data_IF_688896147915
#
_entry.id   IF_688896147915
#
_cell.length_a   1.000
_cell.length_b   1.000
_cell.length_c   1.000
_cell.angle_alpha   90.00
_cell.angle_beta   90.00
_cell.angle_gamma   90.00
#
_symmetry.space_group_name_H-M   'P 1'
#
loop_
_entity.id
_entity.type
_entity.pdbx_description
1 polymer ?
#
# COMPACT_ATOMS: atom_id res chain seq x y z
N UNK A 1 -25.57 0.37 -20.81
CA UNK A 1 -25.26 -1.23 -20.46
C UNK A 1 -25.82 -1.23 -19.34
N UNK A 2 -26.15 -2.51 -18.56
CA UNK A 2 -27.16 -2.28 -17.18
C UNK A 2 -26.11 -2.78 -16.27
N UNK A 3 -26.57 -1.76 -15.44
CA UNK A 3 -25.24 -1.28 -14.09
C UNK A 3 -24.66 -2.68 -13.20
N UNK A 4 -25.50 -3.22 -13.39
CA UNK A 4 -25.02 -4.71 -12.68
C UNK A 4 -23.81 -5.18 -13.78
N UNK A 5 -23.88 -5.48 -15.23
CA UNK A 5 -22.74 -5.97 -16.37
C UNK A 5 -21.85 -5.25 -15.78
N UNK A 6 -21.90 -3.60 -15.56
CA UNK A 6 -20.42 -2.66 -15.38
C UNK A 6 -19.77 -3.29 -14.08
N UNK A 7 -20.56 -3.10 -13.33
CA UNK A 7 -19.74 -3.65 -11.80
C UNK A 7 -19.61 -5.51 -11.73
N UNK A 8 -19.74 -6.57 -12.54
CA UNK A 8 -19.62 -7.43 -12.95
C UNK A 8 -18.14 -7.62 -13.83
N UNK A 9 -18.21 -6.50 -14.53
CA UNK A 9 -16.09 -6.40 -15.29
C UNK A 9 -15.38 -5.69 -14.40
N UNK A 10 -15.70 -4.77 -13.95
CA UNK A 10 -14.85 -4.54 -12.51
C UNK A 10 -14.46 -5.24 -11.70
N UNK A 11 -15.41 -6.28 -10.93
CA UNK A 11 -15.32 -7.54 -10.55
C UNK A 11 -13.84 -8.31 -11.09
N UNK A 12 -14.44 -8.57 -12.37
CA UNK A 12 -12.83 -9.37 -13.26
C UNK A 12 -11.65 -8.68 -13.19
N UNK A 13 -11.99 -7.58 -13.44
CA UNK A 13 -10.98 -6.23 -13.56
C UNK A 13 -10.13 -6.42 -12.40
N UNK A 14 -10.86 -6.43 -11.33
CA UNK A 14 -9.85 -6.14 -9.95
C UNK A 14 -9.23 -7.98 -9.27
N UNK A 15 -10.15 -9.23 -10.14
CA UNK A 15 -9.90 -10.04 -10.20
C UNK A 15 -8.03 -10.10 -10.85
N UNK A 16 -8.27 -9.20 -11.76
CA UNK A 16 -6.81 -9.57 -12.86
C UNK A 16 -5.68 -8.81 -12.18
N UNK A 17 -5.83 -7.33 -11.47
CA UNK A 17 -5.26 -6.33 -10.46
C UNK A 17 -4.55 -7.30 -9.93
N UNK A 18 -5.47 -8.20 -8.73
CA UNK A 18 -4.69 -9.23 -7.97
C UNK A 18 -3.44 -9.91 -8.09
N UNK A 19 -3.96 -10.63 -9.03
CA UNK A 19 -2.86 -11.39 -9.45
C UNK A 19 -1.54 -10.41 -9.98
N UNK A 20 -1.40 -9.15 -10.47
CA UNK A 20 -0.17 -8.71 -10.87
C UNK A 20 0.48 -8.62 -10.32
N UNK A 21 1.96 -9.33 -10.52
CA UNK A 21 3.28 -8.88 -9.63
C UNK A 21 3.92 -7.55 -9.70
N UNK A 22 4.14 -6.99 -8.53
CA UNK A 22 5.44 -5.60 -8.81
C UNK A 22 6.48 -5.70 -9.24
N UNK A 23 6.65 -5.36 -10.12
CA UNK A 23 8.01 -5.68 -10.93
C UNK A 23 9.43 -5.01 -10.20
N UNK A 24 9.19 -4.30 -9.65
CA UNK A 24 10.23 -3.71 -8.90
C UNK A 24 11.00 -4.28 -7.67
N UNK A 25 10.46 -5.50 -7.11
CA UNK A 25 11.55 -6.60 -6.79
C UNK A 25 12.03 -7.53 -7.49
N UNK A 26 11.59 -7.56 -8.93
CA UNK A 26 12.66 -8.17 -9.55
C UNK A 26 14.21 -7.88 -9.30
N UNK A 27 14.40 -6.41 -9.19
CA UNK A 27 15.70 -5.86 -9.55
C UNK A 27 16.47 -5.95 -8.19
N UNK A 28 15.78 -6.64 -7.02
CA UNK A 28 16.47 -7.30 -5.81
C UNK A 28 16.33 -8.99 -5.53
N UNK A 29 16.12 -9.39 -7.11
CA UNK A 29 16.02 -10.49 -7.23
C UNK A 29 15.16 -11.65 -6.60
N UNK A 30 13.75 -11.04 -6.23
CA UNK A 30 12.65 -11.34 -5.60
C UNK A 30 11.81 -11.22 -5.95
N UNK A 31 10.71 -11.82 -6.03
CA UNK A 31 9.04 -11.61 -6.04
C UNK A 31 8.28 -11.53 -5.07
N UNK A 32 8.66 -10.26 -4.09
CA UNK A 32 7.89 -10.33 -2.64
C UNK A 32 6.51 -10.29 -2.61
N UNK A 33 5.50 -9.65 -3.38
CA UNK A 33 4.14 -9.61 -3.32
C UNK A 33 3.47 -8.74 -4.60
N UNK A 34 2.54 -9.11 -4.97
CA UNK A 34 1.16 -8.46 -6.26
C UNK A 34 0.73 -6.94 -5.51
N UNK A 35 0.00 -6.54 -6.74
CA UNK A 35 -0.46 -5.44 -6.60
C UNK A 35 -1.91 -5.11 -5.68
N UNK A 36 -2.15 -6.68 -5.57
CA UNK A 36 -3.64 -6.82 -4.58
C UNK A 36 -2.86 -6.52 -3.24
N UNK A 37 -1.67 -7.81 -3.03
CA UNK A 37 -1.07 -7.93 -1.64
C UNK A 37 -0.64 -6.22 -0.85
N UNK A 38 0.04 -5.78 -1.91
CA UNK A 38 0.20 -4.26 -1.67
C UNK A 38 -0.83 -3.59 -0.90
N UNK A 39 -1.77 -3.49 -1.84
CA UNK A 39 -2.89 -2.61 -1.85
C UNK A 39 -3.30 -2.91 0.04
N UNK A 40 -4.06 -4.46 -0.01
CA UNK A 40 -4.25 -4.91 1.56
C UNK A 40 -3.38 -4.50 2.53
N UNK A 41 -1.88 -4.27 2.51
CA UNK A 41 -0.75 -4.08 3.43
C UNK A 41 -0.95 -2.66 3.08
N UNK A 42 -1.16 -1.34 2.20
CA UNK A 42 -1.72 -0.14 2.08
C UNK A 42 -2.99 0.33 2.79
N UNK A 43 -3.80 -0.33 3.13
CA UNK A 43 -4.90 -0.34 3.81
C UNK A 43 -5.24 -0.64 5.06
N UNK A 44 -4.37 -1.64 5.49
CA UNK A 44 -4.17 -2.14 6.78
C UNK A 44 -3.20 -0.56 7.83
N UNK A 45 -2.64 -0.25 7.03
CA UNK A 45 -1.18 0.29 7.36
C UNK A 45 -2.22 2.08 7.83
N UNK A 46 -3.04 1.97 6.20
CA UNK A 46 -3.73 3.69 6.55
C UNK A 46 -4.98 3.81 7.45
N UNK A 47 -5.54 2.29 7.49
CA UNK A 47 -6.32 2.56 9.10
C UNK A 47 -5.78 2.61 10.50
N UNK A 48 -4.62 1.68 10.52
CA UNK A 48 -4.21 2.45 11.82
C UNK A 48 -3.38 3.86 11.93
N UNK A 49 -2.82 4.27 11.23
CA UNK A 49 -2.49 5.20 10.85
C UNK A 49 -3.77 6.50 11.64
N UNK A 50 -4.69 6.47 10.62
CA UNK A 50 -5.94 7.13 10.08
C UNK A 50 -6.25 7.18 12.02
N UNK A 51 -6.76 5.79 12.51
CA UNK A 51 -6.78 5.39 13.71
C UNK A 51 -6.43 6.34 14.96
N UNK A 52 -4.70 6.44 14.86
CA UNK A 52 -3.99 7.22 15.89
C UNK A 52 -4.26 8.50 15.89
N UNK A 53 -4.33 8.75 14.20
CA UNK A 53 -4.88 10.80 14.34
C UNK A 53 -5.76 10.89 14.93
N UNK A 54 -6.92 9.91 14.74
CA UNK A 54 -8.62 10.55 14.97
C UNK A 54 -8.07 9.94 16.63
N UNK A 55 -7.82 9.51 17.10
CA UNK A 55 -7.82 9.02 18.83
C UNK A 55 -6.90 10.16 19.30
N UNK A 56 -6.04 11.00 18.88
CA UNK A 56 -5.41 12.19 19.11
C UNK A 56 -6.09 13.23 19.67
N UNK A 57 -6.31 13.13 21.03
CA UNK A 57 -7.01 14.43 22.10
C UNK A 57 -6.81 15.65 21.84
N UNK A 58 -5.67 16.12 22.35
CA UNK A 58 -4.54 17.48 21.73
C UNK A 58 -4.68 17.77 20.02
N UNK A 59 -5.04 17.11 18.58
CA UNK A 59 -5.09 17.60 17.57
C UNK A 59 -6.70 17.81 17.30
N UNK A 60 -6.62 19.12 16.57
CA UNK A 60 -8.47 19.32 15.85
C UNK A 60 -8.29 18.42 14.51
N UNK A 61 -6.82 17.96 13.95
CA UNK A 61 -6.98 17.29 12.82
C UNK A 61 -7.51 15.62 13.06
N UNK A 62 -8.78 15.19 11.67
CA UNK A 62 -9.30 14.53 12.31
C UNK A 62 -9.60 14.04 10.49
N UNK A 63 -9.62 13.03 10.20
CA UNK A 63 -9.67 12.06 9.25
C UNK A 63 -10.85 11.44 8.45
N UNK A 64 -11.35 11.39 7.46
CA UNK A 64 -12.11 10.41 6.77
C UNK A 64 -12.12 8.72 6.88
N UNK A 65 -12.02 7.48 7.62
CA UNK A 65 -11.76 6.49 7.39
C UNK A 65 -12.02 5.97 6.03
N UNK A 66 -13.29 6.54 5.59
CA UNK A 66 -14.06 5.96 4.49
C UNK A 66 -13.31 6.22 3.27
N UNK A 67 -12.80 7.49 3.29
CA UNK A 67 -11.79 7.79 2.27
C UNK A 67 -10.72 7.19 2.25
N UNK A 68 -9.65 7.41 3.18
CA UNK A 68 -8.61 6.61 3.17
C UNK A 68 -8.61 5.09 2.94
N UNK A 69 -9.80 4.01 3.69
CA UNK A 69 -10.15 3.04 2.99
C UNK A 69 -10.41 2.79 1.83
N UNK A 70 -11.27 3.60 0.87
CA UNK A 70 -11.31 3.79 -0.39
C UNK A 70 -10.24 3.99 -1.42
N UNK A 71 -9.33 4.72 -1.22
CA UNK A 71 -8.09 5.08 -1.64
C UNK A 71 -7.25 3.81 -1.79
N UNK A 72 -6.87 3.63 -0.15
CA UNK A 72 -5.57 2.67 -0.08
C UNK A 72 -6.32 1.50 -0.98
N UNK A 73 -7.56 0.87 -0.98
CA UNK A 73 -8.08 -0.41 -2.31
C UNK A 73 -7.63 -0.08 -3.66
N UNK A 74 -7.88 1.37 -3.69
CA UNK A 74 -7.91 1.66 -5.36
C UNK A 74 -6.98 2.42 -6.11
N UNK A 75 -6.00 2.45 -5.41
CA UNK A 75 -5.06 3.39 -5.67
C UNK A 75 -4.16 3.26 -7.38
N UNK A 76 -3.61 1.81 -7.21
CA UNK A 76 -2.93 0.98 -8.14
C UNK A 76 -4.06 0.62 -9.30
N UNK A 77 -5.02 0.20 -9.04
CA UNK A 77 -6.45 -0.47 -9.78
C UNK A 77 -6.16 -0.30 -11.26
N UNK A 78 -5.49 1.27 -11.31
CA UNK A 78 -4.94 1.33 -13.19
C UNK A 78 -4.43 0.51 -13.26
N UNK A 79 -2.79 0.35 -12.60
CA UNK A 79 -2.44 -1.38 -13.01
C UNK A 79 -2.79 -2.14 -14.46
N UNK A 80 -4.28 -2.67 -14.02
CA UNK A 80 -4.74 -3.32 -15.03
C UNK A 80 -4.43 -3.66 -16.06
N UNK A 81 -4.86 -2.07 -16.33
CA UNK A 81 -4.63 -1.47 -18.11
C UNK A 81 -3.39 -1.01 -18.72
N UNK A 82 -2.57 -0.39 -17.39
CA UNK A 82 -0.96 0.41 -17.94
C UNK A 82 -0.25 -0.80 -18.00
N UNK A 83 -0.25 -2.08 -16.90
CA UNK A 83 0.72 -2.41 -16.29
C UNK A 83 1.20 -2.35 -15.51
N UNK A 84 2.00 -2.72 -14.23
CA UNK A 84 2.62 -2.38 -12.90
C UNK A 84 4.47 -2.14 -13.77
N UNK A 85 4.75 -1.16 -13.21
CA UNK A 85 5.72 0.10 -13.90
C UNK A 85 6.75 0.14 -12.69
N UNK A 86 7.94 -0.36 -12.72
CA UNK A 86 8.70 -0.06 -11.81
C UNK A 86 9.78 0.97 -12.03
N UNK A 87 10.67 2.12 -10.97
CA UNK A 87 10.49 3.44 -11.26
C UNK A 87 11.79 3.84 -12.45
N UNK A 88 12.45 2.88 -12.65
CA UNK A 88 13.89 2.26 -13.54
C UNK A 88 12.91 3.00 -15.48
N UNK A 89 11.75 1.53 -15.11
CA UNK A 89 11.49 1.70 -16.57
C UNK A 89 10.24 3.14 -16.54
N UNK A 90 9.83 3.64 -15.65
CA UNK A 90 8.92 5.26 -15.48
C UNK A 90 10.00 6.12 -16.03
N UNK A 91 11.30 5.94 -16.26
CA UNK A 91 12.41 6.96 -16.73
C UNK A 91 12.32 6.76 -18.15
N UNK A 92 11.76 6.05 -18.75
CA UNK A 92 11.82 5.34 -19.92
C UNK A 92 10.33 5.44 -20.78
N UNK A 93 9.50 5.37 -19.60
CA UNK A 93 7.68 5.13 -20.30
C UNK A 93 6.88 5.88 -20.13
N UNK A 94 5.87 6.37 -20.68
CA UNK A 94 5.07 7.37 -19.80
C UNK A 94 3.49 6.34 -19.78
N UNK A 95 3.03 6.04 -18.81
CA UNK A 95 1.74 5.87 -18.57
C UNK A 95 0.55 6.86 -18.70
N UNK A 96 -0.68 6.33 -19.00
CA UNK A 96 -2.12 6.99 -18.86
C UNK A 96 -3.09 6.76 -17.93
N UNK A 97 -2.59 6.89 -16.55
CA UNK A 97 -3.28 6.38 -15.15
C UNK A 97 -4.17 7.09 -15.46
N UNK A 98 -4.65 8.45 -15.46
CA UNK A 98 -5.57 9.57 -15.70
C UNK A 98 -7.01 8.71 -16.60
N UNK A 99 -6.29 8.40 -17.65
CA UNK A 99 -7.18 7.43 -18.72
C UNK A 99 -7.79 6.29 -18.16
N UNK A 100 -6.61 5.83 -18.10
CA UNK A 100 -7.41 4.41 -17.13
C UNK A 100 -8.35 4.59 -16.09
N UNK A 101 -8.30 5.03 -15.17
CA UNK A 101 -8.82 5.60 -14.18
C UNK A 101 -10.39 5.94 -14.57
N UNK A 102 -10.63 6.64 -15.76
CA UNK A 102 -11.50 7.21 -16.19
C UNK A 102 -12.22 6.19 -16.74
N UNK A 103 -11.55 5.32 -18.05
CA UNK A 103 -12.39 4.81 -18.72
C UNK A 103 -12.91 3.54 -17.57
N UNK A 104 -12.08 3.09 -16.59
CA UNK A 104 -12.64 2.17 -15.27
C UNK A 104 -13.47 2.67 -14.73
N UNK A 105 -14.04 3.95 -14.25
CA UNK A 105 -14.36 4.18 -13.10
C UNK A 105 -15.60 5.36 -13.33
N UNK A 106 -15.52 5.52 -14.82
CA UNK A 106 -16.40 6.96 -15.01
C UNK A 106 -17.70 6.42 -15.23
N UNK A 107 -18.23 5.39 -15.78
CA UNK A 107 -19.60 5.17 -15.90
C UNK A 107 -20.22 3.67 -14.67
N UNK A 108 -19.08 3.67 -14.01
CA UNK A 108 -19.73 2.32 -12.59
C UNK A 108 -19.88 3.53 -11.35
N UNK A 109 -18.57 4.60 -11.01
CA UNK A 109 -18.56 5.15 -9.82
C UNK A 109 -17.73 6.47 -10.43
N UNK A 110 -18.69 7.61 -10.05
CA UNK A 110 -17.43 8.82 -10.46
C UNK A 110 -17.30 9.38 -8.98
N UNK A 111 -17.46 9.16 -7.83
CA UNK A 111 -16.89 9.52 -6.64
C UNK A 111 -15.79 9.00 -6.74
N UNK A 112 -15.48 7.95 -7.09
CA UNK A 112 -13.95 6.99 -7.10
C UNK A 112 -12.89 7.52 -7.57
N UNK A 113 -13.67 8.31 -8.83
CA UNK A 113 -12.61 8.95 -9.49
C UNK A 113 -11.88 10.29 -8.53
N UNK A 114 -13.16 11.21 -8.04
CA UNK A 114 -12.79 12.49 -7.20
C UNK A 114 -11.73 11.95 -6.23
N UNK A 115 -11.88 10.56 -5.45
CA UNK A 115 -10.86 9.92 -4.31
C UNK A 115 -9.65 9.51 -5.10
N UNK A 116 -9.20 9.24 -5.99
CA UNK A 116 -8.25 9.15 -6.99
C UNK A 116 -7.36 10.06 -7.39
N UNK A 117 -7.84 10.86 -7.76
CA UNK A 117 -7.92 12.21 -8.64
C UNK A 117 -7.27 13.15 -6.98
N UNK A 118 -7.73 13.11 -5.80
CA UNK A 118 -7.20 13.49 -4.57
C UNK A 118 -6.34 12.76 -3.86
N UNK A 119 -6.29 11.59 -4.38
CA UNK A 119 -4.86 11.07 -3.71
C UNK A 119 -3.87 11.67 -4.67
N UNK A 120 -3.75 11.67 -6.12
CA UNK A 120 -2.47 11.78 -6.92
C UNK A 120 -2.22 13.38 -6.36
N UNK A 121 -3.44 14.34 -5.96
CA UNK A 121 -2.92 15.62 -6.13
C UNK A 121 -1.72 15.51 -4.28
N UNK A 122 -2.21 14.63 -3.74
CA UNK A 122 -1.77 14.71 -2.33
C UNK A 122 -1.72 15.86 -1.40
N UNK A 123 -2.66 16.46 -1.47
CA UNK A 123 -2.97 17.87 -0.50
C UNK A 123 -3.57 17.48 0.80
N UNK A 124 -4.81 16.80 0.68
CA UNK A 124 -5.29 16.23 1.68
C UNK A 124 -4.62 15.51 2.76
N UNK A 125 -5.40 15.74 4.19
CA UNK A 125 -3.99 14.89 4.90
C UNK A 125 -4.93 13.30 4.88
N UNK A 126 -5.96 13.28 3.98
CA UNK A 126 -6.06 11.88 4.25
C UNK A 126 -5.90 11.01 2.86
N UNK A 127 -5.19 11.80 2.20
CA UNK A 127 -4.56 11.44 0.87
C UNK A 127 -2.83 11.13 1.27
N UNK A 128 -2.51 12.23 1.97
CA UNK A 128 -1.19 11.93 2.83
C UNK A 128 -1.09 10.67 3.45
N UNK A 129 -1.98 10.49 4.35
CA UNK A 129 -2.07 9.09 5.32
C UNK A 129 -2.27 8.08 4.57
N UNK A 130 -2.95 7.73 3.16
CA UNK A 130 -2.24 6.63 2.18
C UNK A 130 -1.20 6.47 1.54
N UNK A 131 -0.79 7.63 1.14
CA UNK A 131 0.81 7.75 0.29
C UNK A 131 1.78 7.28 0.97
N UNK A 132 1.43 8.14 2.29
CA UNK A 132 2.61 7.06 3.34
C UNK A 132 2.71 5.90 3.83
N UNK A 133 1.41 5.32 3.99
CA UNK A 133 0.55 4.02 4.26
C UNK A 133 1.65 3.24 3.33
N UNK A 134 1.54 3.72 1.63
CA UNK A 134 1.92 2.92 0.69
C UNK A 134 3.60 2.63 0.58
N UNK A 135 3.69 4.07 1.22
CA UNK A 135 5.10 4.15 1.38
C UNK A 135 6.00 3.27 2.57
N UNK A 136 5.05 2.87 3.63
CA UNK A 136 4.99 2.36 5.17
C UNK A 136 4.83 0.81 4.42
N UNK A 137 4.29 0.50 3.34
CA UNK A 137 3.78 -1.05 3.31
C UNK A 137 5.64 -1.63 2.06
N UNK A 138 5.82 -0.69 1.50
CA UNK A 138 6.95 -1.01 0.57
C UNK A 138 8.41 -1.37 1.86
N UNK A 139 8.02 -0.22 2.77
CA UNK A 139 9.24 -0.71 3.66
C UNK A 139 9.24 -1.78 4.43
N UNK A 140 8.04 -2.35 5.14
CA UNK A 140 8.16 -3.68 5.34
C UNK A 140 8.55 -4.86 4.85
N UNK A 141 7.94 -5.22 3.22
CA UNK A 141 8.61 -5.81 2.40
C UNK A 141 10.34 -5.95 2.48
N UNK A 142 11.04 -4.57 2.39
CA UNK A 142 12.52 -4.08 2.37
C UNK A 142 13.22 -4.84 3.87
N UNK A 143 12.44 -4.76 4.82
CA UNK A 143 12.63 -5.02 6.26
C UNK A 143 12.33 -6.79 6.22
N UNK A 144 11.63 -7.73 5.66
CA UNK A 144 11.17 -8.82 5.59
C UNK A 144 12.67 -9.27 4.84
N UNK A 145 12.84 -8.45 3.84
CA UNK A 145 13.88 -9.01 2.48
C UNK A 145 15.33 -8.66 3.56
N UNK A 146 15.53 -7.60 4.06
CA UNK A 146 17.04 -7.35 4.99
C UNK A 146 17.17 -8.56 5.66
N UNK A 147 16.11 -9.02 6.62
CA UNK A 147 16.01 -10.11 7.88
C UNK A 147 16.56 -11.32 6.82
N UNK A 148 15.95 -11.63 5.85
CA UNK A 148 16.39 -12.78 4.95
C UNK A 148 17.76 -13.08 4.47
N UNK A 149 18.65 -12.30 4.61
CA UNK A 149 19.69 -11.75 3.68
C UNK A 149 19.77 -10.94 2.57
N UNK A 150 18.93 -10.43 2.23
CA UNK A 150 19.05 -9.18 1.00
C UNK A 150 19.56 -7.93 1.66
N UNK A 151 20.74 -7.83 1.36
CA UNK A 151 21.34 -6.68 1.93
C UNK A 151 21.81 -5.24 0.64
N UNK A 152 20.87 -5.51 -0.40
CA UNK A 152 20.53 -4.70 -1.19
C UNK A 152 18.92 -4.12 -0.70
N UNK A 153 18.17 -4.80 0.02
CA UNK A 153 17.11 -4.07 0.33
C UNK A 153 17.01 -2.90 1.77
N UNK A 154 18.82 -2.78 2.16
CA UNK A 154 18.86 -1.89 2.96
C UNK A 154 19.08 -0.22 2.24
N UNK A 155 19.42 -0.27 0.96
CA UNK A 155 19.23 0.86 0.79
C UNK A 155 18.15 1.54 0.14
N UNK A 156 16.82 0.58 -0.47
CA UNK A 156 15.83 0.76 -1.26
C UNK A 156 14.78 1.33 0.41
N UNK A 157 15.31 0.70 1.41
CA UNK A 157 14.43 0.49 2.77
C UNK A 157 15.03 2.36 3.52
N UNK A 158 16.32 2.95 3.47
CA UNK A 158 16.78 3.93 3.83
C UNK A 158 16.11 4.97 2.74
N UNK A 159 16.25 5.30 1.23
CA UNK A 159 15.72 5.82 0.76
C UNK A 159 13.79 6.14 0.76
N UNK A 160 13.65 5.03 0.64
CA UNK A 160 11.87 5.35 1.01
C UNK A 160 11.36 5.88 2.39
N UNK A 161 12.64 5.64 3.01
CA UNK A 161 12.29 6.07 4.66
C UNK A 161 12.57 7.92 4.80
N UNK A 162 12.93 8.24 3.92
CA UNK A 162 12.57 9.76 3.59
C UNK A 162 11.45 10.55 3.13
N UNK A 163 10.65 9.55 2.91
CA UNK A 163 9.46 10.04 1.81
C UNK A 163 8.36 10.38 3.05
N UNK A 164 8.37 9.74 4.26
CA UNK A 164 7.32 9.94 5.00
C UNK A 164 7.60 11.13 5.82
N UNK A 165 6.43 12.02 6.54
CA UNK A 165 6.62 13.00 6.68
C UNK A 165 5.77 13.85 7.89
N UNK A 166 4.52 12.73 8.06
CA UNK A 166 3.55 12.71 9.52
C UNK A 166 4.13 12.29 10.27
N UNK A 167 3.89 13.00 11.50
CA UNK A 167 4.59 12.48 12.86
C UNK A 167 4.35 10.89 13.10
N UNK A 168 3.09 10.41 13.13
CA UNK A 168 2.52 9.21 13.09
C UNK A 168 3.51 8.09 11.84
N UNK A 169 3.49 8.54 10.96
CA UNK A 169 4.38 7.89 10.22
C UNK A 169 5.41 7.54 10.31
N UNK A 170 6.30 8.68 10.85
CA UNK A 170 8.02 8.74 10.77
C UNK A 170 7.74 7.79 12.07
N UNK A 171 7.31 8.04 13.55
CA UNK A 171 6.92 7.17 14.57
C UNK A 171 7.01 5.30 14.20
N UNK A 172 5.89 5.23 13.45
CA UNK A 172 5.83 3.68 12.68
C UNK A 172 7.01 3.38 12.17
N UNK A 173 7.43 4.09 10.91
CA UNK A 173 8.20 3.74 9.89
C UNK A 173 9.73 3.44 10.73
N UNK A 174 9.85 4.55 11.69
CA UNK A 174 11.24 4.37 12.98
C UNK A 174 11.14 2.93 13.51
N UNK A 175 9.81 2.58 14.27
CA UNK A 175 9.64 1.20 15.29
C UNK A 175 9.81 0.07 14.24
N UNK A 176 9.44 0.32 13.12
CA UNK A 176 9.13 -1.04 11.69
C UNK A 176 10.88 -1.21 11.72
N UNK A 177 11.32 -0.43 11.37
CA UNK A 177 12.47 -0.48 11.17
C UNK A 177 14.14 -1.19 12.09
N UNK A 178 13.41 -0.93 13.37
CA UNK A 178 13.85 -1.67 14.54
C UNK A 178 13.65 -2.73 14.98
N UNK A 179 11.90 -3.15 14.75
CA UNK A 179 11.83 -4.50 15.07
C UNK A 179 11.77 -5.32 14.34
N UNK A 180 11.89 -6.77 15.20
CA UNK A 180 12.22 -8.01 14.48
C UNK A 180 10.64 -8.46 13.60
N UNK A 181 10.80 -8.78 12.54
CA UNK A 181 9.71 -9.34 11.91
C UNK A 181 8.73 -10.49 12.32
N UNK A 182 9.63 -10.92 13.25
CA UNK A 182 9.17 -12.15 13.46
C UNK A 182 8.47 -12.15 15.47
N UNK A 183 8.70 -10.97 16.04
CA UNK A 183 8.62 -10.73 17.32
C UNK A 183 6.85 -11.20 17.64
N UNK A 184 6.21 -10.53 16.51
CA UNK A 184 4.43 -10.64 16.81
C UNK A 184 4.45 -11.80 17.15
N UNK A 185 5.08 -13.41 17.16
CA UNK A 185 4.19 -14.33 17.31
C UNK A 185 5.15 -15.22 17.98
N UNK A 186 6.36 -14.15 18.61
CA UNK A 186 7.51 -14.86 19.71
C UNK A 186 6.88 -15.82 20.87
N UNK A 187 5.80 -15.03 21.48
CA UNK A 187 5.34 -15.93 22.86
C UNK A 187 4.67 -17.11 22.40
N UNK A 188 3.73 -16.33 21.07
CA UNK A 188 2.97 -17.67 20.48
C UNK A 188 3.44 -19.20 20.07
N UNK A 189 5.24 -18.98 20.09
CA UNK A 189 6.07 -19.76 19.34
C UNK A 189 6.07 -20.55 20.55
N UNK A 190 6.98 -20.02 21.34
CA UNK A 190 6.85 -20.27 22.91
C UNK A 190 6.15 -21.52 23.29
N UNK A 191 4.65 -20.86 23.43
CA UNK A 191 4.00 -21.96 23.90
C UNK A 191 3.66 -22.97 22.76
N UNK A 192 4.06 -23.06 21.62
CA UNK A 192 4.16 -24.10 20.70
C UNK A 192 4.98 -25.04 20.92
N UNK A 193 6.36 -24.80 21.38
CA UNK A 193 7.35 -25.28 21.55
C UNK A 193 7.32 -25.80 23.29
N UNK A 194 6.49 -25.46 24.29
CA UNK A 194 6.85 -26.02 25.10
C UNK A 194 5.76 -27.46 25.05
N UNK A 195 4.56 -27.05 23.98
CA UNK A 195 3.28 -28.52 23.41
C UNK A 195 4.28 -29.37 22.96
N UNK A 196 5.09 -29.03 22.29
CA UNK A 196 6.47 -30.48 21.45
C UNK A 196 7.34 -30.97 22.75
N UNK A 197 7.35 -30.78 23.69
CA UNK A 197 8.47 -30.86 24.71
C UNK A 197 7.36 -32.06 25.74
N UNK A 198 6.53 -31.88 25.58
CA UNK A 198 5.55 -32.93 26.63
C UNK A 198 5.47 -34.20 25.91
#
# INVERSE_FOLDING_TARGET
MNNTKKITNLIYEAANVKRMLRTGWQRLGDNVEGVGEHSFMTAVIAYLLAKEINEQKKSERTVSMEKILIMSIFHDFHEGRTGEMDKVAKLYMTRHEDKANIDIFSEVDAELLVLLNEYEEKETLESLVVYEANVIAFGVECKILMERGNTHAKEWMDANSLRVRLPESVELMTLLSNTDSQDWWKDIRATIHEEFAK
#
